data_IF_572853127236
#
_entry.id   IF_572853127236
#
_cell.length_a   1.000
_cell.length_b   1.000
_cell.length_c   1.000
_cell.angle_alpha   90.00
_cell.angle_beta   90.00
_cell.angle_gamma   90.00
#
_symmetry.space_group_name_H-M   'P 1'
#
loop_
_entity.id
_entity.type
_entity.pdbx_description
1 polymer ?
#
# COMPACT_ATOMS: atom_id res chain seq x y z
N UNK A 1 5.40 3.76 -5.85
CA UNK A 1 5.27 3.17 -5.02
C UNK A 1 5.29 1.30 -5.37
N UNK A 2 5.75 0.78 -4.95
CA UNK A 2 5.04 -0.67 -5.26
C UNK A 2 4.71 -1.31 -5.02
N UNK A 3 3.74 -2.24 -5.61
CA UNK A 3 2.25 -2.58 -5.00
C UNK A 3 2.36 -3.21 -3.76
N UNK A 4 3.01 -3.62 -3.45
CA UNK A 4 3.11 -4.25 -1.60
C UNK A 4 2.99 -3.38 -0.54
N UNK A 5 3.56 -2.12 -0.76
CA UNK A 5 4.02 -1.08 -0.32
C UNK A 5 2.76 -0.20 -0.41
N UNK A 6 1.46 0.10 -1.40
CA UNK A 6 0.53 0.42 -2.02
C UNK A 6 -0.63 0.10 -1.02
N UNK A 7 -0.71 -1.33 -0.57
CA UNK A 7 -1.57 -2.22 0.23
C UNK A 7 -1.03 -2.43 1.67
N UNK A 8 0.20 -2.02 2.34
CA UNK A 8 0.64 -1.81 3.50
C UNK A 8 0.56 -0.26 4.19
N UNK A 9 -0.38 0.24 3.61
CA UNK A 9 -0.64 1.60 3.88
C UNK A 9 -1.96 1.51 5.33
N UNK A 10 -1.58 2.26 5.94
CA UNK A 10 -2.38 2.87 6.93
C UNK A 10 -2.44 3.30 7.34
N UNK A 11 -3.91 4.42 7.67
CA UNK A 11 -4.36 5.67 7.90
C UNK A 11 -2.97 6.19 8.46
N UNK A 12 -2.11 6.29 9.58
CA UNK A 12 -1.26 6.68 10.41
C UNK A 12 -0.21 6.68 9.37
N UNK A 13 0.13 6.14 8.37
CA UNK A 13 1.73 6.55 7.60
C UNK A 13 0.71 7.27 6.60
N UNK A 14 -0.23 8.41 6.25
CA UNK A 14 -1.10 9.50 5.60
C UNK A 14 -1.22 10.43 6.46
N UNK A 15 -0.21 11.83 6.54
CA UNK A 15 -0.76 12.50 6.90
C UNK A 15 -1.16 14.13 5.99
N UNK A 16 -2.41 13.77 5.94
CA UNK A 16 -3.23 14.69 5.20
C UNK A 16 -3.11 16.41 5.08
N UNK A 17 -2.71 16.56 6.83
CA UNK A 17 -2.68 18.07 6.84
C UNK A 17 -1.36 18.68 6.31
N UNK A 18 -0.04 17.73 6.32
CA UNK A 18 1.14 17.87 5.85
C UNK A 18 1.37 17.31 4.63
N UNK A 19 0.29 17.07 4.02
CA UNK A 19 0.23 16.36 2.85
C UNK A 19 1.70 15.19 2.40
N UNK A 20 1.94 14.31 3.36
CA UNK A 20 2.62 13.42 3.13
C UNK A 20 2.64 11.88 3.85
N UNK A 21 3.17 11.31 2.40
CA UNK A 21 2.77 9.62 3.00
C UNK A 21 4.29 9.06 3.00
N UNK A 22 4.03 8.33 4.18
CA UNK A 22 5.18 7.52 4.82
C UNK A 22 5.55 5.77 4.04
N UNK A 23 6.38 5.71 3.34
CA UNK A 23 6.50 4.36 3.07
C UNK A 23 7.44 3.60 4.02
N UNK A 24 7.59 2.52 4.97
CA UNK A 24 8.37 2.08 5.58
C UNK A 24 7.77 0.52 5.41
N UNK A 25 6.47 -0.19 4.51
CA UNK A 25 6.41 -1.32 4.84
C UNK A 25 5.66 -1.73 4.06
N UNK A 26 5.70 -3.31 3.47
CA UNK A 26 5.69 -3.65 2.71
C UNK A 26 4.42 -5.46 2.77
N UNK A 27 3.47 -5.34 1.98
CA UNK A 27 2.71 -6.39 2.00
C UNK A 27 2.88 -7.56 1.52
N UNK A 28 2.63 -9.04 1.67
CA UNK A 28 2.56 -10.05 0.51
C UNK A 28 1.76 -11.17 1.44
N UNK A 29 1.56 -11.98 0.19
CA UNK A 29 1.19 -13.29 0.92
C UNK A 29 1.91 -14.58 0.39
N UNK A 30 1.36 -15.58 1.39
CA UNK A 30 2.60 -16.92 1.59
C UNK A 30 2.14 -17.82 1.07
N UNK A 31 2.16 -18.71 -0.11
CA UNK A 31 1.87 -20.11 -0.44
C UNK A 31 1.45 -21.03 0.46
N UNK A 32 1.80 -20.73 1.93
CA UNK A 32 2.42 -22.23 2.28
C UNK A 32 0.97 -22.10 3.82
N UNK A 33 0.41 -20.80 3.88
CA UNK A 33 -0.20 -21.43 5.22
C UNK A 33 -1.58 -20.23 4.59
N UNK A 34 -2.91 -20.84 6.01
CA UNK A 34 -4.36 -20.75 5.18
C UNK A 34 -4.58 -19.54 4.10
N UNK A 35 -5.21 -20.19 3.29
CA UNK A 35 -5.65 -18.86 2.09
C UNK A 35 -6.54 -17.89 2.82
N UNK A 36 -5.88 -16.80 2.37
CA UNK A 36 -6.02 -15.20 2.73
C UNK A 36 -5.16 -14.23 3.72
N UNK A 37 -3.95 -15.02 3.72
CA UNK A 37 -3.39 -14.57 5.09
C UNK A 37 -2.29 -13.54 4.63
N UNK A 38 -2.49 -12.07 5.03
CA UNK A 38 -1.87 -11.06 4.47
C UNK A 38 -0.46 -11.10 5.31
N UNK A 39 0.72 -10.64 5.03
CA UNK A 39 1.91 -10.72 6.21
C UNK A 39 2.16 -9.80 5.54
N UNK A 40 2.54 -8.51 6.88
CA UNK A 40 3.57 -6.99 6.79
C UNK A 40 4.69 -7.37 6.94
N UNK A 41 5.80 -7.10 6.44
CA UNK A 41 7.82 -7.00 6.51
C UNK A 41 7.65 -5.58 6.66
N UNK A 42 8.90 -5.11 7.01
CA UNK A 42 9.97 -4.29 6.87
C UNK A 42 10.58 -4.04 5.19
N UNK A 43 10.30 -2.67 4.78
CA UNK A 43 10.98 -2.81 3.53
C UNK A 43 12.16 -3.40 3.44
N UNK A 44 12.58 -4.17 2.42
CA UNK A 44 13.72 -5.27 2.34
C UNK A 44 15.42 -4.86 2.75
N UNK A 45 15.51 -3.58 3.10
CA UNK A 45 16.19 -2.21 3.16
C UNK A 45 16.55 -1.30 3.71
N UNK A 46 17.06 -0.76 4.69
CA UNK A 46 17.04 0.84 5.19
C UNK A 46 16.87 2.29 4.12
N UNK A 47 17.54 1.89 3.16
CA UNK A 47 16.90 3.32 2.35
C UNK A 47 15.61 2.94 1.36
N UNK A 48 14.96 2.01 1.67
CA UNK A 48 13.34 1.82 1.37
C UNK A 48 12.51 2.66 2.02
N UNK A 49 12.60 3.23 3.44
CA UNK A 49 11.74 3.92 4.09
C UNK A 49 11.95 5.50 3.10
N UNK A 50 10.69 6.04 2.71
CA UNK A 50 11.02 7.32 2.14
C UNK A 50 9.85 8.27 2.39
N UNK A 51 9.63 9.36 2.19
CA UNK A 51 8.24 10.34 2.31
C UNK A 51 8.31 10.92 1.19
N UNK A 52 6.91 11.19 0.36
CA UNK A 52 6.74 12.26 -0.20
C UNK A 52 5.33 13.01 0.00
N UNK A 53 5.45 13.71 -1.09
CA UNK A 53 4.21 14.52 -0.73
C UNK A 53 2.83 14.16 -2.09
N UNK A 54 1.85 14.79 -0.98
CA UNK A 54 0.33 14.36 -1.81
C UNK A 54 -0.04 15.17 -2.94
N UNK A 55 -0.28 15.12 -3.98
CA UNK A 55 -0.60 16.26 -4.97
C UNK A 55 -2.16 16.59 -4.66
N UNK A 56 -2.21 17.76 -5.00
CA UNK A 56 -3.89 17.74 -5.01
C UNK A 56 -5.14 16.87 -5.38
N UNK A 57 -4.70 16.35 -6.69
CA UNK A 57 -5.57 15.36 -7.23
C UNK A 57 -5.36 14.07 -5.94
N UNK A 58 -4.64 13.55 -5.73
CA UNK A 58 -4.59 12.46 -4.53
C UNK A 58 -5.08 12.79 -3.41
N UNK A 59 -4.97 14.03 -3.02
CA UNK A 59 -5.36 14.43 -1.76
C UNK A 59 -6.94 14.50 -1.69
N UNK A 60 -7.45 14.91 -2.89
CA UNK A 60 -9.02 14.99 -2.81
C UNK A 60 -9.52 13.69 -2.56
N UNK A 61 -8.66 12.61 -3.39
CA UNK A 61 -9.25 11.26 -3.49
C UNK A 61 -9.11 10.34 -2.20
N UNK A 62 -8.04 10.39 -1.91
CA UNK A 62 -7.55 10.12 -0.14
C UNK A 62 -8.92 10.94 0.96
N UNK A 63 -8.96 11.76 0.99
CA UNK A 63 -9.80 12.68 1.36
C UNK A 63 -11.46 12.08 1.36
N UNK A 64 -12.07 11.96 0.00
CA UNK A 64 -13.29 11.37 -0.24
C UNK A 64 -13.18 10.12 -0.03
N UNK A 65 -12.01 9.45 -0.03
CA UNK A 65 -11.99 7.98 0.02
C UNK A 65 -12.12 7.46 2.20
N UNK A 66 -11.41 8.28 2.53
CA UNK A 66 -11.40 8.41 3.93
C UNK A 66 -13.03 9.01 4.87
N UNK A 67 -13.54 9.49 4.18
CA UNK A 67 -14.63 9.88 4.38
C UNK A 67 -15.44 8.80 4.36
N UNK A 68 -15.82 8.34 2.68
CA UNK A 68 -16.57 7.34 2.75
C UNK A 68 -16.33 5.67 3.61
N UNK A 69 -14.88 5.53 3.94
CA UNK A 69 -14.50 4.55 5.08
C UNK A 69 -15.43 4.89 6.28
N UNK A 70 -15.35 5.64 7.11
CA UNK A 70 -16.09 6.45 8.35
C UNK A 70 -17.53 6.36 7.90
N UNK A 71 -18.04 6.29 6.82
CA UNK A 71 -19.39 6.32 6.35
C UNK A 71 -19.98 4.44 6.60
N UNK A 72 -19.19 4.04 5.88
CA UNK A 72 -19.31 2.62 5.82
C UNK A 72 -18.95 1.84 7.45
N UNK A 73 -18.27 2.80 8.02
CA UNK A 73 -17.81 2.50 9.46
C UNK A 73 -19.16 2.36 10.40
N UNK A 74 -19.78 3.65 10.40
CA UNK A 74 -20.76 3.65 10.87
C UNK A 74 -22.08 2.88 10.43
N UNK A 75 -22.30 2.54 9.25
CA UNK A 75 -23.41 1.95 8.46
C UNK A 75 -23.47 0.53 8.82
N UNK A 76 -21.93 -0.24 8.84
CA UNK A 76 -22.16 -1.52 9.32
C UNK A 76 -21.79 -1.74 10.41
N UNK A 77 -21.49 -0.73 11.48
CA UNK A 77 -21.49 -1.02 12.90
C UNK A 77 -20.41 -2.02 13.44
N UNK A 78 -21.26 -3.21 14.33
CA UNK A 78 -20.99 -3.73 14.83
C UNK A 78 -20.22 -4.57 13.77
N UNK A 79 -20.67 -4.86 12.93
CA UNK A 79 -20.34 -5.90 11.57
C UNK A 79 -19.13 -5.18 10.76
N UNK A 80 -18.65 -4.01 10.92
CA UNK A 80 -17.60 -3.52 10.38
C UNK A 80 -15.92 -4.46 10.82
N UNK A 81 -15.47 -4.95 9.90
CA UNK A 81 -14.33 -5.82 9.89
C UNK A 81 -12.77 -5.14 10.68
N UNK A 82 -12.39 -5.33 11.66
CA UNK A 82 -11.04 -4.06 12.22
C UNK A 82 -10.31 -5.27 12.26
N UNK A 83 -9.13 -4.86 11.96
CA UNK A 83 -7.68 -5.82 11.98
C UNK A 83 -7.07 -4.98 13.14
N UNK A 84 -5.93 -5.77 13.42
CA UNK A 84 -4.56 -5.86 14.00
C UNK A 84 -3.44 -6.31 13.77
N UNK A 85 -2.28 -6.22 13.97
CA UNK A 85 -0.95 -6.64 13.64
C UNK A 85 -0.22 -7.61 14.67
N UNK A 86 -0.51 -8.99 14.04
CA UNK A 86 -0.09 -9.89 14.78
C UNK A 86 1.53 -10.09 14.85
N UNK A 87 1.90 -10.39 15.78
CA UNK A 87 3.52 -10.39 15.60
C UNK A 87 3.83 -11.73 15.65
N UNK A 88 4.86 -11.90 14.54
CA UNK A 88 5.62 -13.42 14.11
C UNK A 88 6.74 -13.49 14.27
N UNK A 89 7.33 -13.96 15.51
CA UNK A 89 8.73 -14.41 16.54
C UNK A 89 9.33 -15.58 15.80
N UNK A 90 10.23 -15.28 15.67
CA UNK A 90 11.73 -16.49 15.12
C UNK A 90 12.00 -17.25 16.53
N UNK A 91 12.49 -18.20 16.55
CA UNK A 91 13.30 -19.43 17.29
C UNK A 91 14.22 -18.86 18.76
N UNK A 92 14.39 -17.39 18.71
CA UNK A 92 15.01 -16.31 19.21
C UNK A 92 14.08 -15.67 20.30
N UNK A 93 13.02 -15.42 19.68
CA UNK A 93 12.10 -13.92 20.28
C UNK A 93 11.83 -12.79 19.67
N UNK A 94 12.42 -12.81 18.58
CA UNK A 94 12.76 -11.82 17.64
C UNK A 94 11.38 -11.68 16.95
N UNK A 95 11.10 -10.37 17.01
CA UNK A 95 10.39 -10.47 15.86
C UNK A 95 10.41 -10.37 14.36
N UNK A 96 10.26 -10.65 13.27
CA UNK A 96 10.52 -10.90 11.78
C UNK A 96 9.45 -10.48 11.00
N UNK A 97 8.39 -11.00 11.01
CA UNK A 97 6.83 -10.01 9.94
C UNK A 97 5.71 -10.21 11.30
N UNK A 98 5.32 -9.47 10.49
CA UNK A 98 3.44 -9.28 11.33
C UNK A 98 2.67 -9.88 10.00
N UNK A 99 1.06 -10.42 11.00
CA UNK A 99 0.21 -10.81 10.15
C UNK A 99 -0.96 -9.80 10.40
N UNK A 100 -2.05 -9.81 9.17
CA UNK A 100 -2.82 -8.92 9.60
C UNK A 100 -4.03 -10.07 9.66
N UNK A 101 -4.30 -9.73 11.02
CA UNK A 101 -5.66 -10.37 11.45
C UNK A 101 -6.81 -9.70 11.82
N UNK A 102 -7.76 -10.14 11.74
CA UNK A 102 -9.34 -10.10 12.21
C UNK A 102 -9.25 -9.73 13.83
N UNK A 103 -9.34 -8.70 14.22
CA UNK A 103 -9.15 -8.49 15.59
C UNK A 103 -10.61 -8.29 16.04
N UNK A 104 -10.52 -8.66 17.27
CA UNK A 104 -11.84 -8.66 18.23
C UNK A 104 -11.92 -7.62 19.71
N UNK A 105 -10.40 -7.30 19.75
CA UNK A 105 -10.35 -6.77 20.76
C UNK A 105 -9.82 -5.08 20.19
N UNK A 106 -10.29 -4.04 21.48
CA UNK A 106 -10.27 -3.01 20.86
C UNK A 106 -8.87 -1.95 20.75
N UNK A 107 -8.02 -2.44 21.19
CA UNK A 107 -6.51 -1.73 21.88
C UNK A 107 -5.80 -1.86 20.98
N UNK A 108 -5.60 -2.77 19.72
CA UNK A 108 -4.27 -2.89 18.83
C UNK A 108 -4.79 -2.71 17.02
N UNK A 109 -5.77 -1.94 17.06
CA UNK A 109 -6.27 -1.71 15.67
C UNK A 109 -5.82 -1.00 15.09
N UNK A 110 -5.53 -1.77 13.89
CA UNK A 110 -4.17 -0.71 12.34
C UNK A 110 -5.36 -0.34 11.36
N UNK A 111 -5.71 1.04 11.48
CA UNK A 111 -6.60 1.39 10.18
C UNK A 111 -5.94 1.63 8.94
N UNK A 112 -6.28 0.00 8.28
CA UNK A 112 -5.97 0.02 6.72
C UNK A 112 -6.56 0.92 5.57
N UNK A 113 -6.01 1.44 4.67
CA UNK A 113 -6.16 2.03 3.89
C UNK A 113 -7.06 1.70 3.12
N UNK A 114 -6.86 0.43 2.27
CA UNK A 114 -7.41 -0.45 1.21
C UNK A 114 -8.29 -1.56 1.80
N UNK A 115 -9.33 -0.93 2.30
CA UNK A 115 -10.60 -2.01 2.54
C UNK A 115 -11.57 -2.12 1.69
N UNK A 116 -12.63 -3.26 1.85
CA UNK A 116 -13.87 -3.29 1.50
C UNK A 116 -14.93 -2.31 1.87
N UNK A 117 -16.12 -2.33 1.65
CA UNK A 117 -17.19 -1.44 2.54
C UNK A 117 -17.43 -2.28 3.61
N UNK A 118 -17.83 -3.40 4.19
CA UNK A 118 -17.81 -3.91 4.89
C UNK A 118 -16.88 -3.80 6.16
N UNK A 119 -15.32 -3.10 5.76
CA UNK A 119 -14.13 -3.24 6.00
C UNK A 119 -12.83 -4.41 6.17
N UNK A 120 -13.36 -5.00 4.83
CA UNK A 120 -13.07 -6.44 5.19
C UNK A 120 -11.11 -5.96 4.21
N UNK A 121 -10.14 -6.09 4.39
CA UNK A 121 -9.07 -5.99 4.20
C UNK A 121 -8.49 -6.02 2.58
N UNK A 122 -8.26 -5.42 1.85
CA UNK A 122 -8.48 -5.57 0.43
C UNK A 122 -6.52 -5.62 0.34
N UNK A 123 -6.52 -6.76 -0.37
CA UNK A 123 -4.71 -7.05 -0.63
C UNK A 123 -3.94 -7.14 -2.05
N UNK A 124 -3.17 -7.43 -2.10
CA UNK A 124 -2.79 -7.11 -3.66
C UNK A 124 -3.40 -7.69 -4.93
N UNK A 125 -4.23 -8.86 -4.42
CA UNK A 125 -5.13 -9.27 -5.36
C UNK A 125 -6.17 -8.60 -5.61
N UNK A 126 -6.88 -7.86 -5.41
CA UNK A 126 -7.80 -6.82 -5.59
C UNK A 126 -7.66 -5.76 -7.14
N UNK A 127 -6.24 -5.85 -7.53
CA UNK A 127 -5.57 -4.78 -9.19
C UNK A 127 -5.73 -6.18 -10.20
N UNK A 128 -6.40 -7.74 -9.48
CA UNK A 128 -5.69 -8.76 -11.00
C UNK A 128 -7.53 -8.62 -11.94
N UNK A 129 -7.91 -8.10 -11.41
CA UNK A 129 -9.02 -8.11 -12.19
C UNK A 129 -9.18 -6.78 -13.07
N UNK A 130 -8.78 -5.47 -12.81
CA UNK A 130 -9.27 -4.70 -13.38
C UNK A 130 -8.28 -4.66 -14.47
N UNK A 131 -6.93 -5.04 -13.79
CA UNK A 131 -5.82 -5.44 -14.79
C UNK A 131 -6.31 -6.45 -16.12
N UNK A 132 -7.02 -7.54 -15.75
CA UNK A 132 -7.51 -8.17 -16.67
C UNK A 132 -8.41 -7.82 -18.11
N UNK A 133 -9.38 -7.28 -17.04
CA UNK A 133 -10.53 -5.97 -18.20
C UNK A 133 -9.67 -5.38 -19.03
N UNK A 134 -8.97 -4.18 -18.44
CA UNK A 134 -7.73 -3.63 -19.30
C UNK A 134 -7.34 -4.26 -20.58
N UNK A 135 -6.53 -5.04 -20.24
CA UNK A 135 -5.84 -5.88 -21.45
C UNK A 135 -6.88 -6.41 -22.51
N UNK A 136 -8.09 -7.36 -22.11
CA UNK A 136 -8.93 -8.45 -22.65
C UNK A 136 -10.08 -7.00 -23.27
N UNK A 137 -10.34 -6.33 -23.20
CA UNK A 137 -11.52 -5.32 -23.49
C UNK A 137 -10.61 -4.29 -24.13
N UNK A 138 -9.72 -3.79 -23.51
CA UNK A 138 -9.23 -2.52 -24.30
C UNK A 138 -7.60 -2.80 -24.95
N UNK A 139 -7.14 -4.13 -24.87
CA UNK A 139 -6.06 -4.26 -25.93
C UNK A 139 -4.99 -3.68 -24.82
N UNK A 140 -5.02 -3.32 -23.77
CA UNK A 140 -3.75 -2.56 -23.01
C UNK A 140 -3.39 -3.45 -22.27
N UNK A 141 -1.56 -3.86 -23.17
CA UNK A 141 -1.01 -4.71 -22.34
C UNK A 141 -0.22 -3.93 -21.05
N UNK A 142 -0.80 -4.18 -20.06
CA UNK A 142 -0.44 -3.09 -18.91
C UNK A 142 -0.46 -3.94 -17.89
N UNK A 143 0.58 -3.80 -16.88
CA UNK A 143 0.33 -4.75 -15.52
C UNK A 143 0.25 -3.20 -14.34
N UNK A 144 -0.05 -3.61 -13.53
CA UNK A 144 -0.12 -2.25 -12.21
C UNK A 144 1.67 -1.61 -11.81
N UNK A 145 2.56 -2.68 -12.09
CA UNK A 145 3.65 -2.08 -11.71
C UNK A 145 4.57 -1.13 -13.18
N UNK A 146 3.84 -1.12 -13.94
CA UNK A 146 4.27 -0.52 -15.59
C UNK A 146 4.00 0.96 -15.18
N UNK A 147 2.48 1.24 -13.96
CA UNK A 147 2.14 2.70 -13.75
C UNK A 147 3.54 3.19 -12.81
N UNK A 148 4.46 2.59 -12.20
CA UNK A 148 5.29 3.14 -11.76
C UNK A 148 6.65 3.79 -12.64
N UNK A 149 6.58 2.65 -13.85
CA UNK A 149 7.77 2.89 -14.88
C UNK A 149 7.41 4.50 -15.52
N UNK A 150 6.15 4.57 -15.89
CA UNK A 150 4.99 5.65 -16.75
C UNK A 150 5.00 6.66 -15.44
N UNK A 151 5.33 7.32 -14.27
CA UNK A 151 5.60 7.98 -13.56
C UNK A 151 7.42 8.64 -13.79
N UNK A 152 7.89 7.63 -13.96
CA UNK A 152 9.32 7.93 -14.29
C UNK A 152 9.66 8.84 -15.13
N UNK A 153 9.29 8.11 -16.66
CA UNK A 153 9.25 8.41 -17.70
C UNK A 153 8.53 9.97 -17.79
N UNK A 154 7.54 10.19 -17.65
CA UNK A 154 6.95 11.17 -17.30
C UNK A 154 7.30 12.68 -16.62
N UNK A 155 7.37 11.79 -15.31
CA UNK A 155 8.45 12.97 -14.72
C UNK A 155 9.94 13.58 -15.36
N UNK A 156 10.46 12.72 -16.31
CA UNK A 156 11.26 12.88 -17.09
C UNK A 156 11.68 13.81 -18.18
N UNK A 157 10.57 13.54 -18.46
CA UNK A 157 9.65 14.44 -19.49
C UNK A 157 9.44 15.89 -18.85
N UNK A 158 9.15 15.82 -17.83
CA UNK A 158 8.55 17.01 -17.24
C UNK A 158 9.92 18.00 -17.13
N UNK A 159 10.97 17.48 -17.14
CA UNK A 159 12.63 18.11 -16.50
C UNK A 159 12.38 17.94 -15.36
N UNK A 160 12.10 17.13 -14.81
CA UNK A 160 12.37 16.39 -13.26
C UNK A 160 14.14 15.40 -13.40
N UNK A 161 15.05 15.69 -12.00
CA UNK A 161 15.76 15.38 -11.90
C UNK A 161 15.93 13.61 -11.42
N UNK A 162 16.78 13.06 -12.53
CA UNK A 162 16.40 11.31 -12.40
C UNK A 162 16.85 10.95 -10.93
N UNK A 163 18.04 11.91 -10.45
CA UNK A 163 17.56 11.71 -8.57
C UNK A 163 16.53 11.57 -8.02
N UNK A 164 15.96 12.63 -8.09
CA UNK A 164 14.97 13.27 -7.33
C UNK A 164 14.02 11.83 -7.73
N UNK A 165 13.76 11.84 -8.95
CA UNK A 165 12.87 10.25 -9.29
C UNK A 165 13.30 9.44 -8.78
N UNK A 166 14.49 9.14 -8.55
CA UNK A 166 15.26 7.90 -8.31
C UNK A 166 14.71 7.11 -6.62
N UNK A 167 15.23 9.01 -5.69
CA UNK A 167 14.25 9.00 -4.60
C UNK A 167 13.48 8.56 -4.05
N UNK A 168 11.79 9.45 -5.10
CA UNK A 168 10.73 8.87 -4.71
C UNK A 168 10.08 7.78 -5.12
N UNK A 169 10.94 6.92 -6.12
CA UNK A 169 10.91 5.45 -6.27
C UNK A 169 11.89 4.41 -5.24
N UNK A 170 12.38 5.03 -4.27
CA UNK A 170 13.48 4.12 -3.47
C UNK A 170 13.66 3.15 -4.48
N UNK A 171 14.74 4.02 -5.46
CA UNK A 171 15.99 2.96 -5.72
C UNK A 171 17.26 3.68 -5.19
N UNK A 172 18.08 2.29 -4.68
CA UNK A 172 19.28 2.20 -3.70
C UNK A 172 20.60 3.33 -5.11
N UNK A 173 20.49 2.69 -6.14
CA UNK A 173 21.14 3.20 -7.74
C UNK A 173 20.45 3.91 -8.75
N UNK A 174 21.33 5.07 -8.81
CA UNK A 174 20.74 5.71 -10.53
C UNK A 174 20.38 4.59 -11.53
N UNK A 175 21.16 3.53 -11.74
CA UNK A 175 21.32 3.31 -12.74
C UNK A 175 19.78 2.45 -12.97
N UNK A 176 19.26 2.02 -11.71
CA UNK A 176 17.86 1.18 -11.48
C UNK A 176 17.03 2.21 -12.71
N UNK A 177 17.05 3.39 -12.71
CA UNK A 177 16.00 4.42 -13.10
C UNK A 177 16.33 4.82 -14.42
N UNK A 178 17.63 4.69 -14.77
CA UNK A 178 18.12 4.54 -16.00
C UNK A 178 17.82 3.92 -17.46
N UNK A 179 16.84 2.57 -16.72
CA UNK A 179 16.96 1.48 -17.42
C UNK A 179 15.17 1.53 -18.00
#
# INVERSE_FOLDING_TARGET
MRTGEVFALTWNDIDLESRIIKVNKTVYAKNKNPIGRWYIGTTKTEGSEREFYICDTLYSILFDYKEQQDRNRKKFGKKYKKYSLEQIKNKYGKVVEYVIAESKVRKDKVDMVFTKNDGTYSGTDVIKYPFKIIRNELGIKARFYDLRGSFATTSLRNGCEIKDIAEVLGHRRIETTEK
#
